data_IF_111562878145
#
_entry.id   IF_111562878145
#
_cell.length_a   1.000
_cell.length_b   1.000
_cell.length_c   1.000
_cell.angle_alpha   90.00
_cell.angle_beta   90.00
_cell.angle_gamma   90.00
#
_symmetry.space_group_name_H-M   'P 1'
#
loop_
_entity.id
_entity.type
_entity.pdbx_description
1 polymer ?
#
# COMPACT_ATOMS: atom_id res chain seq x y z
N UNK A 1 1.81 16.09 24.54
CA UNK A 1 1.01 14.70 24.14
C UNK A 1 0.58 14.51 22.74
N UNK A 2 1.96 13.92 22.31
CA UNK A 2 1.68 13.92 20.70
C UNK A 2 1.18 12.94 20.17
N UNK A 3 0.28 13.16 19.49
CA UNK A 3 -0.30 12.27 18.24
C UNK A 3 0.65 11.10 17.38
N UNK A 4 0.64 10.09 17.24
CA UNK A 4 1.10 8.99 16.89
C UNK A 4 0.38 9.50 15.31
N UNK A 5 2.19 9.72 14.51
CA UNK A 5 1.54 10.00 13.01
C UNK A 5 2.25 8.48 12.22
N UNK A 6 1.65 7.86 11.28
CA UNK A 6 2.22 6.95 10.85
C UNK A 6 2.13 7.29 9.20
N UNK A 7 2.96 6.62 8.22
CA UNK A 7 3.02 7.39 6.63
C UNK A 7 3.23 5.92 5.97
N UNK A 8 2.45 5.77 4.83
CA UNK A 8 2.88 4.68 3.99
C UNK A 8 2.29 5.37 2.61
N UNK A 9 3.16 4.72 1.94
CA UNK A 9 2.46 5.55 0.36
C UNK A 9 2.84 3.52 -0.37
N UNK A 10 2.09 4.32 -1.36
CA UNK A 10 1.23 3.31 -2.94
C UNK A 10 0.67 3.61 -3.77
N UNK A 11 0.90 2.91 -4.38
CA UNK A 11 -0.34 3.06 -6.30
C UNK A 11 -1.46 2.56 -5.72
N UNK A 12 -2.19 1.28 -5.04
CA UNK A 12 -3.25 1.34 -4.50
C UNK A 12 -3.99 0.66 -5.61
N UNK A 13 -3.95 0.05 -6.63
CA UNK A 13 -4.79 -0.19 -7.67
C UNK A 13 -4.17 -1.24 -8.25
N UNK A 14 -5.11 -2.13 -8.56
CA UNK A 14 -6.48 -2.21 -7.71
C UNK A 14 -6.04 -2.54 -6.36
N UNK A 15 -6.78 -2.28 -5.12
CA UNK A 15 -6.71 -2.02 -3.81
C UNK A 15 -7.17 -3.64 -3.41
N UNK A 16 -6.02 -4.47 -2.60
CA UNK A 16 -6.18 -6.29 -2.68
C UNK A 16 -5.62 -6.93 -1.23
N UNK A 17 -6.06 -7.60 -0.70
CA UNK A 17 -5.69 -8.10 0.40
C UNK A 17 -4.21 -7.61 1.28
N UNK A 18 -3.19 -7.58 0.31
CA UNK A 18 -1.72 -6.91 0.51
C UNK A 18 -1.91 -5.55 0.82
N UNK A 19 -1.94 -4.74 0.21
CA UNK A 19 -2.73 -3.52 0.36
C UNK A 19 -3.73 -3.38 2.12
N UNK A 20 -4.47 -3.78 1.98
CA UNK A 20 -4.90 -3.96 3.20
C UNK A 20 -4.58 -4.12 4.71
N UNK A 21 -3.53 -5.30 4.47
CA UNK A 21 -2.23 -5.60 5.15
C UNK A 21 -1.50 -4.61 5.62
N UNK A 22 -1.17 -3.55 4.70
CA UNK A 22 -0.23 -2.58 4.48
C UNK A 22 -1.38 -1.77 5.92
N UNK A 23 -2.49 -1.41 5.21
CA UNK A 23 -3.26 -0.30 6.09
C UNK A 23 -3.59 -0.27 7.07
N UNK A 24 -3.86 -1.55 7.54
CA UNK A 24 -3.80 -2.15 9.24
C UNK A 24 -2.73 -2.32 9.76
N UNK A 25 -1.39 -2.25 9.18
CA UNK A 25 -0.28 -2.30 10.15
C UNK A 25 0.10 -0.79 10.38
N UNK A 26 -0.47 0.14 9.52
CA UNK A 26 -0.41 1.80 9.82
C UNK A 26 -1.43 1.85 10.53
N UNK A 27 -2.65 1.70 10.40
CA UNK A 27 -3.80 2.54 11.68
C UNK A 27 -3.11 1.51 12.77
N UNK A 28 -2.86 0.29 13.23
CA UNK A 28 -1.82 -0.06 13.99
C UNK A 28 -0.93 0.38 14.71
N UNK A 29 -0.02 1.11 14.02
CA UNK A 29 1.20 1.64 14.34
C UNK A 29 0.56 2.58 14.77
N UNK A 30 -0.42 3.62 14.46
CA UNK A 30 -0.55 4.74 15.09
C UNK A 30 -1.81 4.94 16.15
N UNK A 31 -2.49 3.66 16.07
CA UNK A 31 -3.33 3.25 17.61
C UNK A 31 -2.14 2.77 18.75
N UNK A 32 -1.73 3.43 19.73
CA UNK A 32 -0.67 3.46 20.24
C UNK A 32 -1.48 3.63 21.34
N UNK A 33 -0.51 2.70 22.80
CA UNK A 33 -1.71 2.22 23.96
C UNK A 33 -1.63 3.67 24.60
N UNK A 34 -2.04 4.88 24.04
CA UNK A 34 -1.93 6.39 25.07
C UNK A 34 -3.32 7.08 24.76
N UNK A 35 -3.40 7.86 25.41
CA UNK A 35 -4.57 8.61 25.69
C UNK A 35 -4.80 9.68 24.11
N UNK A 36 -3.95 9.30 23.40
CA UNK A 36 -4.27 10.13 21.89
C UNK A 36 -4.58 9.95 20.66
N UNK A 37 -5.60 10.15 19.46
CA UNK A 37 -5.73 9.74 18.75
C UNK A 37 -5.05 9.67 17.91
N UNK A 38 -4.27 8.54 17.28
CA UNK A 38 -3.25 8.67 16.42
C UNK A 38 -3.73 9.34 14.58
N UNK A 39 -2.94 9.44 14.21
CA UNK A 39 -3.27 9.77 12.46
C UNK A 39 -2.50 8.70 11.50
N UNK A 40 -3.29 8.11 9.98
CA UNK A 40 -2.65 7.69 9.38
C UNK A 40 -2.26 8.85 7.84
N UNK A 41 -1.35 8.75 7.88
CA UNK A 41 -0.96 9.87 6.16
C UNK A 41 -1.07 8.75 5.12
N UNK A 42 -1.62 8.75 4.20
CA UNK A 42 -1.74 7.31 2.76
C UNK A 42 -1.37 8.24 1.57
N UNK A 43 -0.13 8.45 1.20
CA UNK A 43 0.24 8.86 -0.08
C UNK A 43 -0.13 8.31 -1.20
N UNK A 44 -1.06 8.51 -1.63
CA UNK A 44 -1.33 7.94 -3.42
C UNK A 44 -0.55 8.05 -4.66
N UNK A 45 0.44 7.65 -4.95
CA UNK A 45 1.17 8.03 -6.29
C UNK A 45 0.30 8.65 -7.34
N UNK A 46 0.99 9.50 -7.81
CA UNK A 46 0.07 10.03 -9.34
C UNK A 46 0.47 9.19 -10.26
N UNK A 47 -0.51 9.43 -11.23
CA UNK A 47 -0.55 8.32 -12.56
C UNK A 47 0.86 8.72 -12.96
N UNK A 48 1.54 9.44 -13.54
CA UNK A 48 3.04 9.90 -14.09
C UNK A 48 4.05 9.02 -12.97
N UNK A 49 4.06 9.52 -11.88
CA UNK A 49 4.67 8.93 -10.91
C UNK A 49 4.39 7.07 -10.72
N UNK A 50 3.52 6.75 -11.07
CA UNK A 50 3.31 5.10 -10.81
C UNK A 50 3.11 4.38 -12.33
N UNK A 51 3.29 4.96 -13.52
CA UNK A 51 3.88 5.01 -14.59
C UNK A 51 5.61 4.85 -14.61
N UNK A 52 6.21 6.06 -14.38
CA UNK A 52 8.01 5.79 -14.27
C UNK A 52 8.24 4.83 -13.29
N UNK A 53 7.81 4.35 -12.62
CA UNK A 53 8.07 3.32 -11.50
C UNK A 53 7.71 1.62 -11.37
N UNK A 54 6.90 1.52 -12.94
CA UNK A 54 6.85 0.47 -13.28
C UNK A 54 7.78 0.17 -14.52
N UNK A 55 8.03 -1.12 -14.90
CA UNK A 55 9.08 -1.41 -16.19
C UNK A 55 8.26 -1.99 -17.29
N UNK A 56 6.82 -1.96 -17.02
CA UNK A 56 6.22 -2.32 -18.41
C UNK A 56 5.08 -0.58 -18.97
N UNK A 57 5.23 -0.66 -20.14
CA UNK A 57 4.70 0.41 -20.93
C UNK A 57 3.15 -0.02 -20.81
N UNK A 58 2.73 -1.22 -20.73
CA UNK A 58 1.17 -1.79 -20.96
C UNK A 58 0.42 -1.71 -20.02
N UNK A 59 1.00 -1.41 -18.70
CA UNK A 59 0.71 -0.92 -17.31
C UNK A 59 -0.28 0.38 -17.08
N UNK A 60 0.04 1.47 -17.45
CA UNK A 60 -0.35 2.55 -17.50
C UNK A 60 -1.76 2.65 -18.23
N UNK A 61 -2.25 2.15 -19.14
CA UNK A 61 -4.06 2.47 -19.37
C UNK A 61 -4.24 1.27 -17.80
N UNK A 62 -4.05 0.08 -17.13
CA UNK A 62 -4.84 -0.43 -16.30
C UNK A 62 -4.66 0.41 -14.88
N UNK A 63 -4.01 1.41 -14.32
CA UNK A 63 -3.73 2.36 -13.22
C UNK A 63 -5.38 3.16 -13.01
N UNK A 64 -5.53 3.78 -14.32
CA UNK A 64 -6.99 4.21 -13.57
C UNK A 64 -6.75 5.62 -13.77
N UNK A 65 -7.46 6.97 -13.66
CA UNK A 65 -7.54 7.83 -12.91
C UNK A 65 -7.14 7.98 -11.79
N UNK A 66 -6.12 8.83 -11.13
CA UNK A 66 -5.59 9.39 -10.00
C UNK A 66 -6.53 9.01 -8.84
N UNK A 67 -8.21 9.94 -9.64
CA UNK A 67 -9.42 10.49 -8.60
C UNK A 67 -9.90 9.19 -8.82
N UNK A 68 -9.89 8.35 -9.22
CA UNK A 68 -10.69 6.71 -9.66
C UNK A 68 -10.41 6.22 -8.19
N UNK A 69 -8.58 5.67 -8.52
CA UNK A 69 -7.77 5.12 -7.30
C UNK A 69 -8.53 5.98 -6.44
N UNK A 70 -8.22 7.06 -5.88
CA UNK A 70 -8.42 7.65 -4.93
C UNK A 70 -9.75 7.61 -3.72
N UNK A 71 -10.85 7.66 -4.78
CA UNK A 71 -12.35 7.10 -4.29
C UNK A 71 -12.41 5.72 -3.84
N UNK A 72 -11.23 4.94 -4.62
CA UNK A 72 -11.84 3.34 -3.80
C UNK A 72 -10.64 3.58 -2.86
N UNK A 73 -9.60 3.93 -2.35
CA UNK A 73 -8.63 4.00 -1.40
C UNK A 73 -9.22 4.72 -0.16
N UNK A 74 -10.32 5.89 -0.81
CA UNK A 74 -11.15 6.48 0.64
C UNK A 74 -12.13 5.64 1.18
N UNK A 75 -12.91 4.46 -0.04
CA UNK A 75 -13.58 3.88 0.62
C UNK A 75 -13.33 2.72 1.98
N UNK A 76 -11.93 2.10 0.65
CA UNK A 76 -11.26 1.45 1.69
C UNK A 76 -10.55 1.62 3.32
N UNK A 77 -10.07 2.95 2.90
CA UNK A 77 -9.46 3.71 4.48
C UNK A 77 -10.91 3.78 5.73
N UNK A 78 -12.33 4.31 4.81
CA UNK A 78 -13.31 4.10 5.72
C UNK A 78 -13.28 3.29 6.56
N UNK A 79 -13.62 1.92 5.73
CA UNK A 79 -14.42 1.11 6.07
C UNK A 79 -13.39 0.13 7.21
N UNK A 80 -11.87 0.44 6.59
CA UNK A 80 -10.83 -0.21 7.60
C UNK A 80 -10.67 0.49 8.75
N UNK A 81 -10.44 1.74 9.04
CA UNK A 81 -10.14 2.57 9.90
C UNK A 81 -11.36 2.87 10.81
N UNK A 82 -12.47 2.01 10.69
CA UNK A 82 -13.54 2.29 11.70
C UNK A 82 -13.38 1.27 12.77
N UNK A 83 -12.11 0.36 12.73
CA UNK A 83 -12.15 -0.67 13.82
C UNK A 83 -11.07 -0.04 14.67
N UNK A 84 -10.32 1.23 14.49
CA UNK A 84 -9.49 2.22 14.99
C UNK A 84 -9.81 3.18 15.42
N UNK A 85 -8.96 4.32 16.31
CA UNK A 85 -8.98 5.36 16.96
C UNK A 85 -8.10 6.58 16.01
N UNK A 86 -7.35 5.73 15.41
CA UNK A 86 -6.32 6.47 14.80
C UNK A 86 -7.38 7.43 13.11
N UNK A 87 -7.38 8.50 12.86
CA UNK A 87 -7.70 9.13 11.90
C UNK A 87 -7.09 9.67 10.87
N UNK A 88 -7.51 9.39 9.42
CA UNK A 88 -6.23 9.39 8.32
C UNK A 88 -6.53 10.40 7.06
N UNK A 89 -5.66 10.77 6.82
CA UNK A 89 -5.87 11.28 5.11
C UNK A 89 -5.36 11.14 4.16
N UNK A 90 -5.38 11.11 2.87
CA UNK A 90 -5.23 10.92 1.74
C UNK A 90 -4.24 11.91 1.23
N UNK A 91 -3.28 11.72 1.05
CA UNK A 91 -2.11 12.67 0.33
C UNK A 91 -1.75 12.66 -1.40
N UNK A 92 -1.98 13.29 -2.17
CA UNK A 92 -1.09 13.11 -3.58
C UNK A 92 0.49 12.84 -3.71
N UNK A 93 1.01 11.96 -3.98
CA UNK A 93 2.38 11.87 -3.89
C UNK A 93 2.97 12.31 -5.44
N UNK A 94 3.70 13.39 -5.72
CA UNK A 94 4.39 13.27 -7.16
C UNK A 94 6.01 12.75 -7.48
N UNK A 95 6.18 12.74 -6.02
CA UNK A 95 7.64 11.74 -5.97
C UNK A 95 7.66 10.90 -5.24
N UNK A 96 9.29 9.80 -5.17
CA UNK A 96 8.93 8.47 -4.47
C UNK A 96 8.87 8.68 -2.73
N UNK A 97 9.46 9.83 -2.58
CA UNK A 97 10.17 9.63 -1.05
C UNK A 97 8.62 10.40 -0.28
N UNK A 98 8.29 11.52 -1.10
CA UNK A 98 7.24 12.22 -0.62
C UNK A 98 7.33 12.82 0.89
N UNK A 99 6.20 13.78 1.58
CA UNK A 99 6.26 13.77 2.51
C UNK A 99 7.53 13.28 3.68
N UNK A 100 7.47 11.52 3.77
CA UNK A 100 8.19 11.15 4.84
C UNK A 100 9.30 11.66 4.82
N UNK A 101 10.25 11.89 3.67
CA UNK A 101 12.09 12.25 3.92
C UNK A 101 11.65 13.72 4.32
N UNK A 102 10.35 14.94 4.82
CA UNK A 102 10.30 15.97 4.67
C UNK A 102 9.69 16.35 6.47
N UNK A 103 9.09 15.99 6.74
CA UNK A 103 7.96 16.28 7.70
C UNK A 103 8.76 15.86 9.01
N UNK A 104 8.79 16.86 10.00
CA UNK A 104 9.35 16.42 11.00
C UNK A 104 8.19 15.90 12.61
N UNK A 105 7.27 15.95 12.18
CA UNK A 105 5.72 15.54 12.89
C UNK A 105 5.71 14.11 12.91
N UNK A 106 6.26 13.31 11.77
CA UNK A 106 5.88 11.83 11.71
C UNK A 106 6.41 11.11 12.39
N UNK A 107 6.19 9.78 12.82
CA UNK A 107 6.88 9.28 14.34
C UNK A 107 7.41 8.12 13.23
N UNK A 108 6.26 7.29 12.26
CA UNK A 108 6.48 6.10 11.40
C UNK A 108 6.92 6.12 10.51
N UNK A 109 6.99 5.41 9.59
CA UNK A 109 7.28 4.85 8.39
C UNK A 109 6.62 3.39 8.10
N UNK A 110 5.60 2.96 7.55
CA UNK A 110 4.99 2.02 7.10
C UNK A 110 5.18 1.21 5.71
N UNK A 111 6.07 -0.07 5.43
CA UNK A 111 6.52 -0.36 4.28
C UNK A 111 6.16 -1.91 3.98
N UNK A 112 5.57 -2.17 2.54
CA UNK A 112 5.47 -3.74 2.48
C UNK A 112 6.53 -4.20 2.76
N UNK A 113 6.87 -5.44 2.36
CA UNK A 113 7.38 -6.64 2.63
C UNK A 113 8.80 -6.87 1.71
N UNK A 114 8.43 -6.00 0.72
CA UNK A 114 9.23 -5.98 -0.36
C UNK A 114 10.47 -5.10 -0.30
N UNK A 115 11.51 -6.17 -0.88
CA UNK A 115 12.82 -5.42 -0.77
C UNK A 115 13.22 -3.90 -0.94
N UNK A 116 11.99 -3.62 -2.61
CA UNK A 116 12.36 -2.42 -2.81
C UNK A 116 11.67 -1.44 -2.23
N UNK A 117 10.37 -1.57 -1.22
CA UNK A 117 9.84 -0.64 -0.47
C UNK A 117 11.11 -0.55 1.04
N UNK A 118 11.79 -1.90 1.46
CA UNK A 118 12.59 -1.79 2.42
C UNK A 118 13.76 -0.76 2.23
N UNK A 119 14.73 -1.06 0.54
CA UNK A 119 15.42 0.08 0.26
C UNK A 119 15.41 0.95 0.22
N UNK A 120 13.97 1.92 0.05
CA UNK A 120 13.39 3.23 -0.02
C UNK A 120 13.40 3.85 1.33
N UNK A 121 12.52 2.81 2.61
CA UNK A 121 12.89 3.55 3.66
C UNK A 121 13.87 3.88 4.01
N UNK A 122 14.73 3.24 3.99
CA UNK A 122 16.44 3.27 4.27
C UNK A 122 16.74 4.43 3.78
N UNK A 123 16.57 5.06 2.79
CA UNK A 123 16.99 5.75 1.78
C UNK A 123 16.77 7.37 2.42
N UNK A 124 15.34 7.08 2.99
CA UNK A 124 14.58 8.08 3.07
C UNK A 124 15.03 8.52 5.06
N UNK A 125 15.30 7.72 5.55
CA UNK A 125 16.29 7.78 7.12
C UNK A 125 17.21 8.49 6.96
N UNK A 126 17.78 7.60 5.87
CA UNK A 126 19.61 8.69 5.54
C UNK A 126 19.40 9.89 5.36
N UNK A 127 18.67 10.13 3.99
CA UNK A 127 18.33 11.63 3.72
C UNK A 127 17.63 12.63 4.87
N UNK A 128 16.76 11.81 5.67
CA UNK A 128 16.47 12.61 7.02
C UNK A 128 17.65 13.01 7.77
N UNK A 129 18.29 11.61 8.25
CA UNK A 129 19.56 12.00 9.22
C UNK A 129 20.72 13.49 8.43
N UNK A 130 20.86 12.95 6.96
CA UNK A 130 21.46 14.63 6.80
C UNK A 130 20.93 15.53 6.83
N UNK A 131 19.55 16.05 6.56
CA UNK A 131 18.36 16.79 6.50
C UNK A 131 18.28 17.72 7.81
N UNK A 132 18.62 16.97 9.11
CA UNK A 132 18.74 16.52 10.39
C UNK A 132 17.97 16.58 11.43
N UNK A 133 16.75 15.68 10.76
CA UNK A 133 15.62 15.33 11.23
C UNK A 133 16.20 13.68 11.31
N UNK A 134 14.97 13.64 12.94
CA UNK A 134 14.94 12.24 13.52
C UNK A 134 14.82 11.33 12.46
N UNK A 135 15.33 9.94 12.55
CA UNK A 135 14.95 8.68 12.07
C UNK A 135 13.48 8.02 12.38
N UNK A 136 12.37 7.60 11.16
CA UNK A 136 11.35 6.85 11.04
C UNK A 136 11.76 5.83 11.52
N UNK A 137 10.63 5.55 12.76
CA UNK A 137 10.58 4.05 13.33
C UNK A 137 9.36 3.19 11.65
N UNK A 138 10.60 2.35 11.48
CA UNK A 138 9.71 1.51 9.87
C UNK A 138 9.36 0.14 10.31
N UNK A 139 8.01 0.02 10.30
CA UNK A 139 7.10 -0.84 10.63
C UNK A 139 6.84 -1.65 8.81
N UNK A 140 7.29 -3.20 9.05
CA UNK A 140 6.84 -4.03 8.03
C UNK A 140 5.38 -4.73 8.31
N UNK A 141 4.62 -4.14 7.21
CA UNK A 141 3.31 -5.93 7.03
C UNK A 141 3.92 -6.31 6.51
N UNK A 142 2.83 -7.64 6.80
CA UNK A 142 2.92 -9.55 6.48
C UNK A 142 2.90 -9.66 4.67
N UNK A 143 3.43 -10.59 4.40
CA UNK A 143 3.09 -11.19 2.81
C UNK A 143 1.72 -11.43 3.09
N UNK A 144 1.28 -11.06 2.00
CA UNK A 144 -0.69 -12.21 2.23
C UNK A 144 -0.39 -12.71 1.49
N UNK A 145 -0.70 -14.21 0.77
CA UNK A 145 -0.83 -15.14 0.07
C UNK A 145 -2.08 -15.00 -0.19
N UNK A 146 -2.12 -15.65 -1.56
CA UNK A 146 -3.77 -16.48 -2.44
C UNK A 146 -3.97 -17.78 -1.69
N UNK A 147 -4.99 -18.02 -2.48
CA UNK A 147 -5.43 -19.42 -2.06
C UNK A 147 -4.03 -20.32 -2.57
N UNK A 148 -3.65 -20.28 -3.74
CA UNK A 148 -2.78 -21.51 -4.08
C UNK A 148 -1.47 -21.09 -3.25
N UNK A 149 -1.22 -20.29 -2.26
CA UNK A 149 0.11 -20.26 -1.39
C UNK A 149 0.76 -19.27 -1.99
N UNK A 150 0.83 -18.93 -3.47
CA UNK A 150 1.51 -17.33 -3.60
C UNK A 150 1.21 -16.07 -3.66
N UNK A 151 2.23 -15.26 -3.19
CA UNK A 151 1.50 -13.98 -2.43
C UNK A 151 0.84 -13.22 -3.56
N UNK A 152 -0.24 -12.45 -3.40
CA UNK A 152 -0.87 -11.63 -3.95
C UNK A 152 -0.36 -10.09 -4.55
N UNK A 153 -0.78 -9.84 -5.91
CA UNK A 153 -0.60 -8.95 -5.90
C UNK A 153 -1.12 -8.27 -7.39
N UNK A 154 -1.37 -6.90 -7.45
CA UNK A 154 -2.15 -6.43 -8.15
C UNK A 154 -1.96 -6.50 -10.43
N UNK A 155 -0.55 -7.27 -10.26
CA UNK A 155 -0.43 -7.93 -11.54
C UNK A 155 -1.14 -9.08 -11.68
N UNK A 156 -0.83 -10.24 -10.83
CA UNK A 156 -2.01 -11.55 -11.01
C UNK A 156 -3.78 -10.71 -10.82
N UNK A 157 -4.06 -10.40 -10.22
CA UNK A 157 -5.24 -9.33 -10.41
C UNK A 157 -5.52 -8.92 -11.49
N UNK A 158 -4.62 -7.92 -11.95
CA UNK A 158 -4.55 -7.40 -13.74
C UNK A 158 -4.58 -8.66 -14.81
N UNK A 159 -3.90 -9.77 -14.54
CA UNK A 159 -3.83 -11.38 -15.42
C UNK A 159 -5.55 -12.24 -14.73
N UNK A 160 -5.82 -11.67 -14.36
CA UNK A 160 -7.09 -12.39 -14.12
C UNK A 160 -6.86 -14.04 -13.15
N UNK A 161 -5.68 -14.00 -12.85
CA UNK A 161 -5.09 -15.38 -12.19
C UNK A 161 -5.77 -15.71 -10.79
N UNK A 162 -6.46 -14.08 -9.98
CA UNK A 162 -7.20 -13.89 -8.69
C UNK A 162 -7.92 -13.04 -8.44
N UNK A 163 -8.92 -13.03 -7.44
CA UNK A 163 -9.63 -11.77 -6.99
C UNK A 163 -8.52 -10.92 -6.54
N UNK A 164 -9.35 -9.59 -6.44
CA UNK A 164 -9.05 -8.68 -5.01
C UNK A 164 -8.68 -9.19 -3.83
N UNK A 165 -9.38 -10.28 -3.41
CA UNK A 165 -8.94 -11.24 -1.85
C UNK A 165 -8.11 -12.52 -1.74
N UNK A 166 -7.69 -12.92 -3.07
CA UNK A 166 -6.45 -14.05 -2.90
C UNK A 166 -7.18 -14.82 -3.86
N UNK A 167 -8.83 -14.98 -4.14
CA UNK A 167 -9.42 -16.03 -4.70
C UNK A 167 -8.64 -16.58 -6.01
N UNK A 168 -8.53 -17.94 -6.43
CA UNK A 168 -8.11 -18.02 -7.64
C UNK A 168 -9.40 -17.92 -8.44
N UNK A 169 -8.79 -17.04 -9.80
CA UNK A 169 -10.01 -17.37 -10.79
C UNK A 169 -10.27 -18.33 -11.75
N UNK A 170 -10.38 -19.54 -11.53
CA UNK A 170 -10.14 -20.52 -12.78
C UNK A 170 -10.43 -20.14 -14.01
N UNK A 171 -9.66 -20.77 -14.90
CA UNK A 171 -9.56 -20.58 -16.17
C UNK A 171 -10.65 -21.54 -16.81
N UNK A 172 -11.78 -21.31 -16.66
CA UNK A 172 -13.38 -22.46 -17.17
C UNK A 172 -13.08 -22.93 -18.48
N UNK A 173 -12.15 -23.43 -18.69
CA UNK A 173 -11.77 -23.81 -20.71
C UNK A 173 -10.40 -24.63 -20.27
N UNK A 174 -10.24 -25.50 -19.37
CA UNK A 174 -10.04 -27.09 -19.18
C UNK A 174 -9.62 -28.06 -18.69
N UNK A 175 -10.85 -28.77 -18.59
CA UNK A 175 -11.16 -30.16 -18.69
C UNK A 175 -12.75 -30.29 -19.06
N UNK A 176 -12.31 -30.59 -20.62
CA UNK A 176 -13.35 -31.83 -21.58
C UNK A 176 -12.50 -31.94 -22.18
N UNK A 177 -11.18 -32.86 -21.66
CA UNK A 177 -10.68 -33.54 -22.37
C UNK A 177 -11.16 -35.11 -21.75
N UNK A 178 -11.75 -36.34 -22.64
CA UNK A 178 -11.78 -37.96 -22.61
C UNK A 178 -13.25 -38.18 -22.41
N UNK A 179 -14.29 -37.85 -23.38
CA UNK A 179 -15.42 -38.49 -23.26
C UNK A 179 -15.76 -38.66 -24.63
N UNK A 180 -15.25 -39.27 -25.93
CA UNK A 180 -15.77 -40.44 -26.58
C UNK A 180 -15.21 -41.13 -27.46
N UNK A 181 -14.52 -42.15 -27.31
CA UNK A 181 -14.36 -43.37 -27.67
C UNK A 181 -15.18 -44.19 -28.42
#
# INVERSE_FOLDING_TARGET
>A
MTERIAILGGTFTPVHNGHRALLHTAFQTASHDGTGEGHVIVGLTDTELATQTRNDPGHADYLGPFEKRRSDLDAELSRLGSAYSASFEIIRLSDTQGPAATRDDVDALVVSPEAKAQRRANEINRRRSRDGLSRLEIHTAPFVVAEDGTRISSTRIRSGEIDDNGRILEDDARDDQHTQR
#
